data_IF_665534502353
#
_entry.id   IF_665534502353
#
_cell.length_a   1.000
_cell.length_b   1.000
_cell.length_c   1.000
_cell.angle_alpha   90.00
_cell.angle_beta   90.00
_cell.angle_gamma   90.00
#
_symmetry.space_group_name_H-M   'P 1'
#
loop_
_entity.id
_entity.type
_entity.pdbx_description
1 polymer ?
#
# COMPACT_ATOMS: atom_id res chain seq x y z
N UNK A 1 -8.76 15.96 -0.72
CA UNK A 1 -7.67 15.51 0.00
C UNK A 1 -7.46 14.28 0.57
N UNK A 2 -6.92 13.31 0.33
CA UNK A 2 -7.19 11.82 0.77
C UNK A 2 -5.73 11.58 1.73
N UNK A 3 -5.72 10.83 3.03
CA UNK A 3 -4.83 10.34 3.44
C UNK A 3 -4.53 8.62 3.01
N UNK A 4 -3.41 8.13 2.65
CA UNK A 4 -3.10 7.12 2.05
C UNK A 4 -2.28 6.36 2.85
N UNK A 5 -2.32 5.74 4.19
CA UNK A 5 -1.82 5.31 5.00
C UNK A 5 -1.01 3.71 4.20
N UNK A 6 0.47 3.54 4.13
CA UNK A 6 1.14 2.51 3.47
C UNK A 6 2.20 1.92 4.17
N UNK A 7 2.40 0.77 3.69
CA UNK A 7 3.95 -0.11 3.91
C UNK A 7 4.38 0.25 2.48
N UNK A 8 5.31 0.91 2.38
CA UNK A 8 6.36 1.26 1.47
C UNK A 8 6.57 -0.40 0.12
N UNK A 9 6.76 -1.37 0.75
CA UNK A 9 6.42 -2.46 0.30
C UNK A 9 6.31 -3.62 1.16
N UNK A 10 5.77 -4.90 0.59
CA UNK A 10 5.46 -6.35 1.67
C UNK A 10 6.46 -6.99 1.07
N UNK A 11 6.79 -7.81 1.23
CA UNK A 11 7.65 -9.38 0.77
C UNK A 11 6.13 -10.33 0.57
N UNK A 12 6.48 -10.72 -0.37
CA UNK A 12 5.85 -11.89 -1.24
C UNK A 12 6.40 -12.99 -1.82
N UNK A 13 7.20 -13.87 -1.02
CA UNK A 13 8.41 -14.69 -1.09
C UNK A 13 9.91 -13.61 -1.71
N UNK A 14 10.61 -14.43 -1.55
CA UNK A 14 12.56 -13.88 -1.90
C UNK A 14 11.53 -12.64 -3.66
N UNK A 15 11.64 -13.30 -4.03
CA UNK A 15 11.28 -12.76 -5.66
C UNK A 15 10.51 -11.31 -5.87
N UNK A 16 9.43 -10.76 -4.99
CA UNK A 16 8.28 -9.88 -5.36
C UNK A 16 8.09 -9.02 -4.22
N UNK A 17 7.64 -7.51 -4.37
CA UNK A 17 7.16 -6.96 -3.20
C UNK A 17 6.00 -6.12 -3.45
N UNK A 18 5.05 -5.92 -2.49
CA UNK A 18 3.59 -5.31 -2.98
C UNK A 18 4.05 -4.23 -2.94
N UNK A 19 3.85 -3.07 -3.57
CA UNK A 19 3.37 -1.58 -2.82
C UNK A 19 2.11 -1.15 -2.63
N UNK A 20 1.43 -0.64 -1.83
CA UNK A 20 0.17 -0.52 -1.54
C UNK A 20 -0.27 0.31 -0.71
N UNK A 21 -1.35 1.30 -1.31
CA UNK A 21 -1.90 2.38 -0.37
C UNK A 21 -3.11 2.59 -0.27
N UNK A 22 -3.97 3.03 0.49
CA UNK A 22 -5.41 2.88 0.92
C UNK A 22 -6.11 3.98 1.55
N UNK A 23 -7.22 4.44 1.58
CA UNK A 23 -7.69 5.27 1.57
C UNK A 23 -9.35 4.74 2.32
N UNK A 24 -8.96 5.11 4.02
CA UNK A 24 -9.58 4.23 4.80
C UNK A 24 -11.39 5.10 4.37
N UNK A 25 -10.79 6.05 4.68
CA UNK A 25 -12.39 7.12 4.56
C UNK A 25 -13.36 6.73 2.88
N UNK A 26 -12.87 6.37 1.59
CA UNK A 26 -13.52 5.96 0.98
C UNK A 26 -13.34 4.24 0.26
N UNK A 27 -12.07 3.33 0.81
CA UNK A 27 -11.70 2.48 0.37
C UNK A 27 -11.09 2.08 -1.29
N UNK A 28 -10.76 3.51 -1.57
CA UNK A 28 -9.81 3.75 -2.67
C UNK A 28 -8.64 3.15 -2.59
N UNK A 29 -7.68 2.78 -3.51
CA UNK A 29 -6.44 1.78 -3.48
C UNK A 29 -5.70 2.25 -4.31
N UNK A 30 -4.68 1.78 -4.19
CA UNK A 30 -3.76 1.70 -5.50
C UNK A 30 -2.32 0.80 -5.20
N UNK A 31 -2.29 -0.49 -6.16
CA UNK A 31 -1.17 -1.53 -5.46
C UNK A 31 -0.35 -1.97 -7.08
N UNK A 32 0.68 -2.14 -6.40
CA UNK A 32 1.58 -2.21 -7.34
C UNK A 32 2.96 -3.62 -6.98
N UNK A 33 2.94 -4.58 -8.30
CA UNK A 33 3.99 -5.96 -7.66
C UNK A 33 5.16 -5.57 -8.66
N UNK A 34 6.61 -5.57 -7.35
CA UNK A 34 7.60 -4.46 -7.87
C UNK A 34 8.27 -6.01 -7.47
N UNK A 35 9.41 -5.55 -8.59
CA UNK A 35 10.58 -6.90 -8.36
C UNK A 35 11.81 -6.41 -7.14
N UNK A 36 11.49 -5.12 -7.16
CA UNK A 36 12.39 -4.63 -5.71
C UNK A 36 11.96 -4.26 -4.97
N UNK A 37 12.18 -3.50 -3.51
CA UNK A 37 12.16 -2.76 -2.32
C UNK A 37 13.12 -2.00 -2.09
N UNK A 38 12.65 -0.91 -2.91
CA UNK A 38 13.94 0.05 -3.57
C UNK A 38 13.70 1.35 -3.69
N UNK A 39 14.49 2.61 -3.84
CA UNK A 39 13.65 3.88 -4.48
C UNK A 39 13.45 4.15 -5.74
N UNK A 40 14.07 3.58 -6.99
CA UNK A 40 13.53 3.20 -8.11
C UNK A 40 12.09 2.72 -7.96
N UNK A 41 11.53 1.36 -7.42
CA UNK A 41 10.23 1.20 -7.40
C UNK A 41 9.36 2.09 -6.87
N UNK A 42 9.82 2.56 -5.59
CA UNK A 42 9.10 3.38 -5.07
C UNK A 42 8.65 4.86 -5.65
N UNK A 43 9.55 5.55 -7.03
CA UNK A 43 9.18 6.29 -7.79
C UNK A 43 8.56 5.69 -8.33
N UNK A 44 8.34 4.61 -8.88
CA UNK A 44 7.31 4.35 -9.88
C UNK A 44 6.41 4.47 -9.48
N UNK A 45 6.06 3.89 -7.89
CA UNK A 45 5.25 3.96 -7.19
C UNK A 45 3.99 4.86 -6.83
N UNK A 46 4.78 5.96 -6.86
CA UNK A 46 4.32 7.07 -6.46
C UNK A 46 3.89 7.56 -7.73
N UNK A 47 4.55 7.61 -8.39
CA UNK A 47 3.74 8.21 -9.88
C UNK A 47 2.57 7.79 -10.38
N UNK A 48 2.87 6.07 -10.91
CA UNK A 48 1.18 5.95 -10.85
C UNK A 48 -0.16 6.11 -9.86
N UNK A 49 0.39 6.29 -8.74
CA UNK A 49 -0.66 6.69 -7.32
C UNK A 49 -0.92 8.11 -8.18
N UNK A 50 -0.09 9.17 -8.29
CA UNK A 50 -0.21 10.68 -8.84
C UNK A 50 -1.00 10.37 -10.13
N UNK A 51 -1.17 9.54 -11.02
CA UNK A 51 -1.63 9.11 -12.17
C UNK A 51 -2.84 8.65 -12.21
N UNK A 52 -3.13 7.65 -11.11
CA UNK A 52 -4.29 7.23 -10.85
C UNK A 52 -5.78 8.47 -10.32
N UNK A 53 -4.93 8.92 -9.60
CA UNK A 53 -5.93 10.11 -8.82
C UNK A 53 -5.06 11.99 -9.00
N UNK A 54 -5.11 12.33 -10.16
CA UNK A 54 -4.76 13.73 -10.55
C UNK A 54 -5.05 14.36 -9.99
N UNK A 55 -6.17 14.36 -9.69
CA UNK A 55 -6.99 15.86 -9.46
C UNK A 55 -7.14 15.62 -7.31
N UNK A 56 -6.69 14.82 -7.47
CA UNK A 56 -6.64 15.20 -5.36
C UNK A 56 -4.95 15.14 -5.10
N UNK A 57 -5.30 16.33 -3.67
CA UNK A 57 -4.08 16.25 -2.84
C UNK A 57 -3.88 15.15 -2.36
N UNK A 58 -2.58 14.10 -2.35
CA UNK A 58 -2.83 13.17 -1.41
C UNK A 58 -1.66 13.49 -0.41
N UNK A 59 -2.07 12.84 1.05
CA UNK A 59 -1.13 13.09 1.92
C UNK A 59 -1.00 11.32 2.59
N UNK A 60 0.03 11.05 1.83
CA UNK A 60 0.87 9.61 1.92
C UNK A 60 1.33 9.21 3.37
N UNK A 61 1.01 8.77 4.37
CA UNK A 61 1.34 8.26 5.23
C UNK A 61 2.26 7.23 5.34
N UNK A 62 2.55 6.60 5.40
CA UNK A 62 4.11 5.57 5.49
C UNK A 62 4.83 5.17 6.78
N UNK A 63 4.87 4.32 6.82
CA UNK A 63 6.29 3.54 7.76
C UNK A 63 7.72 3.61 6.93
N UNK A 64 8.57 4.18 7.02
CA UNK A 64 9.76 4.02 6.39
C UNK A 64 10.44 4.54 6.41
N UNK A 65 11.59 4.61 7.41
CA UNK A 65 12.82 4.95 7.83
C UNK A 65 13.54 4.98 6.63
N UNK A 66 14.23 3.60 5.88
CA UNK A 66 14.75 3.59 4.72
C UNK A 66 14.06 4.76 3.66
N UNK A 67 13.07 5.42 3.52
CA UNK A 67 13.16 6.39 2.53
C UNK A 67 12.80 7.36 3.17
N UNK A 68 12.82 7.91 4.24
CA UNK A 68 12.94 9.20 5.11
C UNK A 68 14.11 9.72 4.56
N UNK A 69 15.69 8.91 4.43
CA UNK A 69 17.12 9.65 3.91
C UNK A 69 17.45 8.99 2.32
N UNK A 70 16.28 9.00 1.62
CA UNK A 70 16.83 8.75 -0.13
C UNK A 70 16.72 10.28 -0.44
N UNK A 71 17.83 10.54 -1.15
CA UNK A 71 18.02 11.83 -1.81
C UNK A 71 17.18 11.69 -2.94
N UNK A 72 16.95 10.20 -3.40
CA UNK A 72 16.60 10.02 -4.67
C UNK A 72 15.04 9.55 -5.33
N UNK A 73 14.64 9.92 -3.87
CA UNK A 73 12.77 9.71 -4.06
C UNK A 73 12.36 11.12 -4.84
N UNK A 74 11.81 11.04 -5.64
CA UNK A 74 10.85 11.48 -6.79
C UNK A 74 9.47 11.88 -6.46
N UNK A 75 8.82 12.72 -5.48
CA UNK A 75 7.55 13.05 -5.24
C UNK A 75 7.12 13.55 -5.71
N UNK A 76 5.74 13.31 -6.58
CA UNK A 76 4.91 14.06 -7.49
C UNK A 76 4.30 15.11 -6.77
N UNK A 77 3.87 16.34 -7.55
CA UNK A 77 3.43 17.69 -6.98
C UNK A 77 2.37 17.16 -6.00
N UNK A 78 1.08 16.66 -6.34
CA UNK A 78 -0.04 16.28 -5.79
C UNK A 78 -0.08 15.50 -4.18
N UNK A 79 1.79 14.67 -3.74
CA UNK A 79 1.43 14.00 -3.24
C UNK A 79 2.53 14.25 -2.22
N UNK A 80 2.32 14.21 -1.05
CA UNK A 80 2.59 14.92 -0.09
C UNK A 80 3.23 13.41 1.11
N UNK A 81 4.53 13.24 1.70
CA UNK A 81 4.51 12.26 2.40
C UNK A 81 4.41 12.52 4.23
N UNK A 82 4.29 11.62 4.38
CA UNK A 82 4.11 11.80 6.32
C UNK A 82 4.60 10.43 6.56
N UNK A 83 5.95 10.33 7.24
CA UNK A 83 6.19 9.57 8.07
C UNK A 83 5.60 8.91 9.12
N UNK A 84 5.09 8.14 9.22
CA UNK A 84 4.55 7.20 10.79
C UNK A 84 5.57 7.13 11.66
N UNK A 85 5.48 7.42 13.30
CA UNK A 85 6.29 6.88 14.26
C UNK A 85 7.24 5.42 14.61
N UNK A 86 8.25 4.98 14.83
CA UNK A 86 8.38 3.86 14.66
C UNK A 86 8.05 3.14 15.41
N UNK A 87 7.65 1.68 15.30
CA UNK A 87 6.95 1.13 16.76
C UNK A 87 5.55 1.22 16.59
N UNK A 88 4.59 1.55 15.92
CA UNK A 88 3.44 1.88 15.71
C UNK A 88 3.07 1.58 14.66
N UNK A 89 2.96 0.37 14.79
CA UNK A 89 2.37 -0.04 13.25
C UNK A 89 0.99 -0.51 13.37
N UNK A 90 -0.30 -0.48 14.55
CA UNK A 90 -1.41 -0.40 14.26
C UNK A 90 -1.64 1.24 13.69
N UNK A 91 -1.19 1.88 13.63
CA UNK A 91 -0.90 3.31 12.87
C UNK A 91 -1.67 2.73 11.48
N UNK A 92 -0.58 2.47 11.08
CA UNK A 92 -0.83 2.05 9.26
C UNK A 92 -2.35 0.49 9.06
N UNK A 93 -3.11 1.31 8.54
CA UNK A 93 -4.39 0.62 8.42
C UNK A 93 -4.23 -0.47 6.84
N UNK A 94 -3.00 -0.33 6.09
CA UNK A 94 -2.79 -0.68 5.34
C UNK A 94 -1.97 -3.04 5.58
N UNK A 95 -1.78 -2.64 6.65
CA UNK A 95 -1.47 -3.91 7.53
C UNK A 95 -2.81 -4.97 7.88
N UNK A 96 -3.79 -4.68 7.64
CA UNK A 96 -4.93 -5.52 8.04
C UNK A 96 -5.08 -5.55 6.31
N UNK A 97 -4.53 -4.85 5.25
CA UNK A 97 -5.07 -5.26 3.90
C UNK A 97 -3.83 -6.21 3.48
N UNK A 98 -2.83 -6.52 3.98
CA UNK A 98 -1.47 -7.57 3.76
C UNK A 98 -2.51 -8.66 4.64
N UNK A 99 -2.95 -8.79 5.67
CA UNK A 99 -3.58 -10.25 6.31
C UNK A 99 -4.78 -10.40 5.88
N UNK A 100 -5.59 -9.67 5.35
CA UNK A 100 -6.69 -10.40 4.08
C UNK A 100 -6.08 -10.89 2.00
N UNK A 101 -5.14 -10.02 2.40
CA UNK A 101 -4.13 -10.66 0.76
C UNK A 101 -3.66 -12.09 1.07
N UNK A 102 -3.39 -12.34 2.01
CA UNK A 102 -2.54 -13.36 2.87
C UNK A 102 -3.66 -14.45 3.20
N UNK A 103 -4.71 -14.24 3.80
CA UNK A 103 -6.06 -15.38 4.35
C UNK A 103 -6.83 -15.67 2.99
N UNK A 104 -6.84 -14.47 2.15
CA UNK A 104 -7.45 -15.18 0.38
C UNK A 104 -6.88 -16.23 -0.60
N UNK A 105 -5.69 -15.28 -0.32
CA UNK A 105 -4.88 -15.59 -1.53
C UNK A 105 -3.85 -16.53 -1.24
N UNK A 106 -3.28 -16.79 -0.36
CA UNK A 106 -2.13 -17.72 0.05
C UNK A 106 -1.99 -18.43 1.31
N UNK A 107 -3.05 -18.98 1.84
CA UNK A 107 -3.53 -19.69 2.95
C UNK A 107 -3.27 -21.16 2.21
N UNK A 108 -2.71 -21.68 3.20
CA UNK A 108 -1.98 -22.85 3.05
C UNK A 108 -2.22 -23.68 1.65
N UNK A 109 -1.35 -22.81 0.76
CA UNK A 109 -1.51 -23.29 -0.77
C UNK A 109 0.24 -23.24 -1.20
N UNK A 110 0.87 -23.92 -1.89
CA UNK A 110 2.09 -24.35 -2.55
C UNK A 110 1.92 -23.45 -3.77
N UNK A 111 2.79 -22.94 -4.66
CA UNK A 111 2.92 -22.40 -5.81
C UNK A 111 4.01 -22.98 -6.44
N UNK A 112 3.91 -23.62 -7.79
CA UNK A 112 5.10 -24.26 -8.74
C UNK A 112 5.76 -22.93 -9.26
N UNK A 113 5.07 -22.13 -9.52
CA UNK A 113 6.58 -20.78 -10.14
C UNK A 113 6.14 -19.50 -9.78
N UNK A 114 7.01 -18.74 -9.74
CA UNK A 114 7.07 -17.37 -9.27
C UNK A 114 5.37 -16.46 -9.68
N UNK A 115 5.68 -16.89 -11.27
CA UNK A 115 4.56 -16.31 -12.72
C UNK A 115 2.99 -16.56 -11.81
N UNK A 116 2.88 -17.80 -11.40
CA UNK A 116 2.15 -18.07 -10.58
C UNK A 116 1.53 -17.16 -9.34
N UNK A 117 2.31 -17.60 -8.41
CA UNK A 117 2.39 -16.43 -6.88
C UNK A 117 1.97 -15.01 -7.33
N UNK A 118 2.31 -14.40 -8.86
CA UNK A 118 1.97 -13.24 -8.95
C UNK A 118 1.26 -13.13 -9.77
N UNK A 119 0.72 -13.89 -10.51
CA UNK A 119 -0.92 -13.90 -10.67
C UNK A 119 -1.67 -13.98 -9.62
N UNK A 120 -1.53 -15.10 -8.92
CA UNK A 120 -2.83 -15.15 -7.75
C UNK A 120 -2.75 -14.36 -6.88
N UNK A 121 -1.68 -13.01 -6.67
CA UNK A 121 -1.73 -12.32 -5.81
C UNK A 121 -2.15 -11.18 -6.81
N UNK A 122 -2.07 -10.43 -8.05
CA UNK A 122 -3.19 -9.73 -8.33
C UNK A 122 -4.35 -9.78 -8.97
N UNK A 123 -4.74 -11.31 -8.92
CA UNK A 123 -6.22 -12.04 -8.76
C UNK A 123 -6.30 -11.72 -7.21
N UNK A 124 -5.86 -11.68 -6.22
CA UNK A 124 -6.58 -11.52 -4.82
C UNK A 124 -6.69 -10.24 -4.51
N UNK A 125 -5.95 -9.47 -5.28
CA UNK A 125 -6.16 -7.86 -4.66
C UNK A 125 -7.11 -7.27 -5.78
N UNK A 126 -7.05 -7.75 -6.94
CA UNK A 126 -8.35 -7.30 -7.94
C UNK A 126 -9.52 -7.56 -7.35
N UNK A 127 -9.52 -8.66 -6.59
CA UNK A 127 -10.86 -9.13 -6.13
C UNK A 127 -11.53 -8.90 -5.01
N UNK A 128 -10.58 -7.46 -4.18
CA UNK A 128 -10.84 -6.40 -3.11
C UNK A 128 -11.51 -6.24 -3.08
N UNK A 129 -13.30 -6.44 -2.94
CA UNK A 129 -14.27 -4.68 -3.45
C UNK A 129 -13.94 -3.62 -2.57
N UNK A 130 -14.37 -2.42 -3.33
CA UNK A 130 -13.80 -1.70 -2.11
C UNK A 130 -14.61 -1.37 -0.74
N UNK A 131 -15.97 -1.70 -1.01
CA UNK A 131 -16.52 -1.63 0.88
C UNK A 131 -15.46 -2.81 1.57
N UNK A 132 -15.04 -3.63 1.17
CA UNK A 132 -14.05 -4.54 2.10
C UNK A 132 -12.68 -3.62 2.42
N UNK A 133 -12.30 -3.06 1.38
CA UNK A 133 -10.58 -2.47 2.22
C UNK A 133 -11.51 -1.35 3.16
N UNK A 134 -12.80 -0.90 2.24
CA UNK A 134 -13.14 0.56 4.02
C UNK A 134 -13.25 -0.07 5.23
N UNK A 135 -13.95 -1.25 5.10
CA UNK A 135 -14.08 -1.90 6.52
C UNK A 135 -13.50 -2.48 7.32
N UNK A 136 -12.01 -3.11 6.18
CA UNK A 136 -11.19 -3.09 7.01
C UNK A 136 -10.10 -2.09 7.69
N UNK A 137 -9.94 -0.77 6.75
CA UNK A 137 -9.12 -0.27 7.10
C UNK A 137 -10.06 1.25 8.05
N UNK A 138 -11.19 1.48 8.11
CA UNK A 138 -12.21 2.47 8.20
C UNK A 138 -12.28 2.23 10.18
N UNK A 139 -10.78 2.66 10.54
CA UNK A 139 -11.33 2.33 11.92
C UNK A 139 -11.46 3.74 12.83
N UNK A 140 -12.58 3.72 13.87
CA UNK A 140 -12.82 4.63 14.72
C UNK A 140 -11.74 6.11 14.98
N UNK A 141 -11.06 5.78 15.42
CA UNK A 141 -9.55 6.73 15.55
C UNK A 141 -9.37 6.89 14.13
N UNK A 142 -9.42 6.29 13.35
CA UNK A 142 -8.74 6.83 12.04
C UNK A 142 -9.37 7.78 11.17
N UNK A 143 -10.95 7.48 11.34
CA UNK A 143 -12.17 8.51 10.95
C UNK A 143 -11.86 9.51 11.54
N UNK A 144 -11.63 9.37 12.93
CA UNK A 144 -11.80 10.69 14.09
C UNK A 144 -11.06 11.98 13.68
N UNK A 145 -9.78 11.21 12.64
CA UNK A 145 -9.11 12.32 12.36
C UNK A 145 -9.11 13.31 11.13
N UNK A 146 -10.50 12.83 10.69
CA UNK A 146 -11.18 13.98 9.61
C UNK A 146 -12.23 14.47 9.95
N UNK A 147 -12.90 14.45 10.75
CA UNK A 147 -14.08 15.88 11.48
C UNK A 147 -13.42 16.67 11.66
#
# INVERSE_FOLDING_TARGET
MGIRPSVPCHHIREYRYVYGAVEPLTGNSCFLVMPYCNTPCMNVFLDELSKQYPDDIILLCCDGAAWHKSNALCIPENIHLFFIPPYTPEMNPIEQIWKEIRKRGFRNEIFATLDKVVNRLCDTICSLPIQIIHSITARPWILSCFN
#
